data_IF_489153850556
#
_entry.id   IF_489153850556
#
_cell.length_a   1.000
_cell.length_b   1.000
_cell.length_c   1.000
_cell.angle_alpha   90.00
_cell.angle_beta   90.00
_cell.angle_gamma   90.00
#
_symmetry.space_group_name_H-M   'P 1'
#
loop_
_entity.id
_entity.type
_entity.pdbx_description
1 polymer ?
#
# COMPACT_ATOMS: atom_id res chain seq x y z
N UNK A 1 6.14 9.80 -9.94
CA UNK A 1 4.29 9.90 -9.92
C UNK A 1 4.10 9.87 -8.57
N UNK A 2 2.54 10.52 -8.76
CA UNK A 2 2.33 10.40 -7.22
C UNK A 2 0.74 9.48 -7.50
N UNK A 3 0.13 9.24 -6.31
CA UNK A 3 -0.75 8.36 -6.06
C UNK A 3 -2.00 8.88 -6.49
N UNK A 4 -1.97 10.00 -6.69
CA UNK A 4 -3.44 10.87 -7.38
C UNK A 4 -3.19 10.13 -8.79
N UNK A 5 -2.21 10.55 -9.41
CA UNK A 5 -1.73 10.23 -11.02
C UNK A 5 -1.70 8.73 -11.05
N UNK A 6 -1.46 7.43 -10.17
CA UNK A 6 -1.53 6.55 -10.24
C UNK A 6 -3.04 6.11 -10.49
N UNK A 7 -3.78 6.99 -9.60
CA UNK A 7 -5.49 6.06 -9.04
C UNK A 7 -6.20 6.94 -11.00
N UNK A 8 -5.86 7.92 -11.41
CA UNK A 8 -6.50 8.48 -12.32
C UNK A 8 -5.84 7.65 -13.91
N UNK A 9 -4.68 7.50 -13.61
CA UNK A 9 -4.34 6.61 -14.85
C UNK A 9 -4.42 5.13 -15.32
N UNK A 10 -4.96 4.81 -14.09
CA UNK A 10 -5.38 3.59 -14.07
C UNK A 10 -6.48 2.98 -13.84
N UNK A 11 -7.71 3.85 -14.00
CA UNK A 11 -9.68 2.98 -13.43
C UNK A 11 -9.61 1.82 -14.18
N UNK A 12 -9.02 2.30 -15.80
CA UNK A 12 -9.31 1.01 -16.51
C UNK A 12 -8.14 -0.05 -16.71
N UNK A 13 -6.82 0.39 -16.67
CA UNK A 13 -6.10 -0.47 -16.35
C UNK A 13 -5.77 -1.37 -15.39
N UNK A 14 -6.30 -0.47 -13.95
CA UNK A 14 -6.18 -1.40 -12.91
C UNK A 14 -7.20 -2.94 -12.99
N UNK A 15 -8.44 -2.42 -13.90
CA UNK A 15 -9.19 -3.48 -13.78
C UNK A 15 -8.62 -4.73 -14.60
N UNK A 16 -8.03 -4.22 -14.98
CA UNK A 16 -7.37 -4.97 -16.70
C UNK A 16 -6.46 -6.31 -15.92
N UNK A 17 -5.39 -5.44 -15.30
CA UNK A 17 -4.39 -5.80 -14.05
C UNK A 17 -4.99 -6.98 -13.59
N UNK A 18 -6.38 -6.57 -12.45
CA UNK A 18 -6.83 -7.49 -11.51
C UNK A 18 -7.42 -8.19 -12.26
N UNK A 19 -7.55 -8.43 -13.46
CA UNK A 19 -8.13 -9.57 -14.06
C UNK A 19 -7.08 -10.62 -14.10
N UNK A 20 -6.16 -9.93 -15.00
CA UNK A 20 -4.50 -10.48 -15.50
C UNK A 20 -4.16 -11.65 -14.16
N UNK A 21 -4.07 -11.21 -12.91
CA UNK A 21 -3.97 -11.82 -11.87
C UNK A 21 -4.65 -12.73 -11.27
N UNK A 22 -6.13 -12.49 -11.07
CA UNK A 22 -6.62 -12.86 -11.33
C UNK A 22 -7.03 -14.36 -11.76
N UNK A 23 -6.71 -14.25 -13.11
CA UNK A 23 -6.74 -15.36 -14.21
C UNK A 23 -5.02 -16.23 -13.66
N UNK A 24 -4.30 -15.54 -13.59
CA UNK A 24 -2.92 -16.38 -14.00
C UNK A 24 -2.58 -16.52 -12.62
N UNK A 25 -2.19 -15.56 -11.34
CA UNK A 25 -2.25 -15.98 -10.34
C UNK A 25 -3.10 -17.07 -8.72
N UNK A 26 -4.07 -16.59 -9.89
CA UNK A 26 -5.29 -17.31 -8.87
C UNK A 26 -5.72 -16.36 -7.79
N UNK A 27 -5.52 -14.88 -7.65
CA UNK A 27 -5.32 -14.45 -6.56
C UNK A 27 -6.74 -13.98 -6.05
N UNK A 28 -7.54 -13.87 -4.75
CA UNK A 28 -8.83 -13.17 -4.88
C UNK A 28 -8.45 -11.95 -4.56
N UNK A 29 -9.75 -10.73 -5.39
CA UNK A 29 -9.93 -9.57 -5.70
C UNK A 29 -9.43 -9.08 -3.89
N UNK A 30 -9.94 -9.87 -2.97
CA UNK A 30 -9.48 -8.89 -1.16
C UNK A 30 -8.18 -8.93 -1.34
N UNK A 31 -7.34 -10.28 -1.74
CA UNK A 31 -5.88 -10.20 -1.18
C UNK A 31 -5.63 -8.90 -2.62
N UNK A 32 -5.52 -9.01 -3.32
CA UNK A 32 -4.70 -8.30 -4.47
C UNK A 32 -5.20 -6.98 -4.21
N UNK A 33 -6.38 -6.33 -3.50
CA UNK A 33 -7.20 -4.89 -3.23
C UNK A 33 -5.71 -4.72 -1.72
N UNK A 34 -5.45 -5.69 -0.89
CA UNK A 34 -4.31 -5.39 0.31
C UNK A 34 -3.22 -5.24 0.12
N UNK A 35 -2.49 -5.96 -1.61
CA UNK A 35 -1.40 -6.26 -1.69
C UNK A 35 -1.04 -4.86 -2.48
N UNK A 36 -2.17 -3.88 -3.14
CA UNK A 36 -1.64 -2.68 -3.84
C UNK A 36 -1.82 -1.45 -2.23
N UNK A 37 -3.13 -1.88 -1.75
CA UNK A 37 -2.58 -0.15 -0.37
C UNK A 37 -1.87 -0.44 0.20
N UNK A 38 -1.14 -1.81 0.47
CA UNK A 38 0.28 -2.12 1.27
C UNK A 38 1.77 -0.99 0.29
N UNK A 39 1.55 -1.76 -0.88
CA UNK A 39 2.28 -1.45 -2.19
C UNK A 39 2.49 0.29 -2.21
N UNK A 40 1.45 0.72 -2.03
CA UNK A 40 1.26 2.11 -2.47
C UNK A 40 1.83 2.83 -1.14
N UNK A 41 1.45 2.23 0.17
CA UNK A 41 1.47 3.34 1.69
C UNK A 41 3.53 2.89 1.60
N UNK A 42 4.11 1.64 1.27
CA UNK A 42 5.35 1.60 1.53
C UNK A 42 6.27 2.45 0.43
N UNK A 43 5.63 2.33 -0.91
CA UNK A 43 6.31 3.40 -1.47
C UNK A 43 6.51 4.90 -1.23
N UNK A 44 5.53 5.11 -0.54
CA UNK A 44 5.56 6.92 0.11
C UNK A 44 6.33 6.79 1.03
N UNK A 45 6.57 5.32 1.62
CA UNK A 45 7.75 5.69 3.11
C UNK A 45 9.12 5.87 2.27
N UNK A 46 8.85 4.95 1.72
CA UNK A 46 10.47 4.59 0.73
C UNK A 46 10.78 5.34 -0.03
N UNK A 47 10.04 6.63 -0.65
CA UNK A 47 10.33 8.12 -1.26
C UNK A 47 10.94 9.05 -0.69
N UNK A 48 10.78 8.59 0.66
CA UNK A 48 10.91 9.77 1.76
C UNK A 48 9.90 10.86 1.56
N UNK A 49 8.18 11.36 1.63
CA UNK A 49 8.31 12.17 0.89
C UNK A 49 6.77 11.94 2.09
N UNK A 50 7.34 11.48 3.25
CA UNK A 50 6.24 11.78 4.05
C UNK A 50 6.29 12.69 5.28
N UNK A 51 5.11 13.85 5.22
CA UNK A 51 4.95 14.74 5.17
C UNK A 51 4.11 15.00 6.70
N UNK A 52 3.65 13.54 6.89
CA UNK A 52 2.24 13.25 8.03
C UNK A 52 2.56 11.80 8.88
N UNK A 53 1.77 12.29 9.93
CA UNK A 53 1.91 11.34 10.82
C UNK A 53 1.63 9.45 9.88
N UNK A 54 2.35 8.38 10.69
CA UNK A 54 2.20 7.23 9.99
C UNK A 54 0.29 6.62 9.82
N UNK A 55 -0.36 7.49 11.29
CA UNK A 55 -2.05 7.06 10.81
C UNK A 55 -2.60 7.97 10.50
N UNK A 56 -2.10 8.84 9.74
CA UNK A 56 -2.99 10.03 8.32
C UNK A 56 -2.25 9.21 7.29
N UNK A 57 -1.47 8.63 7.27
CA UNK A 57 -0.98 7.80 5.98
C UNK A 57 -2.15 6.43 6.15
N UNK A 58 -2.01 5.86 7.16
CA UNK A 58 -2.94 4.95 7.04
C UNK A 58 -4.53 4.66 6.25
N UNK A 59 -4.86 6.18 6.71
CA UNK A 59 -6.18 6.46 6.69
C UNK A 59 -5.98 6.91 5.04
N UNK A 60 -5.28 7.92 4.28
CA UNK A 60 -5.15 8.13 2.65
C UNK A 60 -5.23 7.15 2.02
N UNK A 61 -4.39 6.02 2.54
CA UNK A 61 -4.29 4.76 1.63
C UNK A 61 -5.46 3.26 1.81
N UNK A 62 -6.72 3.87 2.50
CA UNK A 62 -7.66 3.26 2.76
C UNK A 62 -7.59 2.15 3.83
N UNK A 63 -7.07 2.32 4.61
CA UNK A 63 -6.73 1.27 6.00
C UNK A 63 -8.11 1.95 7.01
N UNK A 64 -8.99 1.09 7.67
CA UNK A 64 -9.40 1.50 8.69
C UNK A 64 -8.93 1.96 9.87
N UNK A 65 -8.27 1.73 10.19
CA UNK A 65 -7.38 2.60 11.54
C UNK A 65 -5.67 2.15 11.47
N UNK A 66 -5.06 2.82 11.80
CA UNK A 66 -3.63 2.66 12.19
C UNK A 66 -3.27 0.95 12.46
N UNK A 67 -4.19 0.78 13.91
CA UNK A 67 -3.86 -0.95 14.01
C UNK A 67 -3.95 -1.84 12.78
N UNK A 68 -5.04 -1.98 11.90
CA UNK A 68 -5.15 -2.39 10.61
C UNK A 68 -3.65 -1.91 9.95
N UNK A 69 -3.85 -1.06 9.52
CA UNK A 69 -2.20 -0.62 9.03
C UNK A 69 -1.43 -1.46 9.35
N UNK A 70 -0.74 -1.35 10.42
CA UNK A 70 0.23 -1.90 11.01
C UNK A 70 0.43 -3.27 10.85
N UNK A 71 -0.74 -4.00 11.60
CA UNK A 71 -0.74 -5.46 11.48
C UNK A 71 -0.73 -5.75 9.94
N UNK A 72 -0.84 -5.05 8.51
CA UNK A 72 -0.86 -5.34 7.51
C UNK A 72 0.20 -5.35 7.12
N UNK A 73 1.10 -4.04 7.76
CA UNK A 73 2.38 -4.01 6.87
C UNK A 73 3.45 -5.00 7.38
N UNK A 74 3.25 -5.40 8.75
CA UNK A 74 3.94 -6.24 9.80
C UNK A 74 3.83 -7.72 8.94
N UNK A 75 2.80 -7.94 8.50
CA UNK A 75 2.35 -9.41 7.45
C UNK A 75 2.98 -8.93 6.40
N UNK A 76 2.86 -8.11 5.34
CA UNK A 76 3.62 -7.87 4.40
C UNK A 76 5.41 -7.97 4.33
N UNK A 77 5.89 -6.66 4.84
CA UNK A 77 7.04 -6.23 5.02
C UNK A 77 8.04 -7.34 6.36
N UNK A 78 7.22 -8.07 7.26
CA UNK A 78 8.02 -8.68 8.28
C UNK A 78 8.61 -7.56 9.21
N UNK A 79 7.89 -6.25 9.60
CA UNK A 79 7.77 -5.30 10.57
C UNK A 79 6.92 -4.20 10.42
N UNK A 80 7.22 -3.65 11.63
CA UNK A 80 5.82 -2.37 11.72
C UNK A 80 6.05 -1.34 10.40
N UNK A 81 5.27 -0.79 10.38
CA UNK A 81 5.70 0.67 9.73
C UNK A 81 6.65 1.55 10.47
N UNK A 82 6.59 2.04 11.76
CA UNK A 82 7.43 2.66 12.73
C UNK A 82 8.59 2.19 12.37
N UNK A 83 8.72 0.73 12.38
CA UNK A 83 10.08 0.03 12.67
C UNK A 83 10.85 0.27 11.36
N UNK A 84 10.18 -0.06 10.27
CA UNK A 84 10.69 0.20 8.69
C UNK A 84 11.10 1.34 8.55
N UNK A 85 10.28 2.83 8.92
CA UNK A 85 10.96 4.24 9.19
C UNK A 85 11.90 4.45 9.16
N UNK A 86 12.07 4.32 10.58
CA UNK A 86 13.39 4.47 11.40
C UNK A 86 14.15 3.90 10.73
N UNK A 87 14.33 2.38 10.63
CA UNK A 87 15.38 1.52 9.58
C UNK A 87 15.97 2.52 8.03
N UNK A 88 15.14 2.77 7.62
CA UNK A 88 15.41 3.78 6.45
C UNK A 88 16.33 5.20 6.64
N UNK A 89 16.11 5.62 7.51
CA UNK A 89 16.76 6.93 8.09
C UNK A 89 18.35 6.30 8.76
N UNK A 90 18.75 5.24 9.06
CA UNK A 90 19.93 4.85 9.31
C UNK A 90 20.62 4.77 7.84
#
# INVERSE_FOLDING_TARGET
>A
MSVKDLQEQTNTTRKTLERAFLHYLGLKPKLFARIIRFNVAKEIIDQGVLTQSLTSLAHQCGYYDSSHFTAEFRRFAGLSPSLYLKNKKN
#
